data_IF_730663331380
#
_entry.id   IF_730663331380
#
_cell.length_a   1.000
_cell.length_b   1.000
_cell.length_c   1.000
_cell.angle_alpha   90.00
_cell.angle_beta   90.00
_cell.angle_gamma   90.00
#
_symmetry.space_group_name_H-M   'P 1'
#
loop_
_entity.id
_entity.type
_entity.pdbx_description
1 polymer ?
#
# COMPACT_ATOMS: atom_id res chain seq x y z
N UNK A 1 -39.22 -12.20 21.76
CA UNK A 1 -38.76 -11.07 20.65
C UNK A 1 -37.17 -10.78 20.76
N UNK A 2 -36.70 -11.52 20.34
CA UNK A 2 -34.98 -11.49 20.99
C UNK A 2 -34.27 -10.11 20.01
N UNK A 3 -33.96 -9.06 20.88
CA UNK A 3 -33.19 -7.90 20.59
C UNK A 3 -32.43 -7.96 19.06
N UNK A 4 -32.04 -6.61 18.27
CA UNK A 4 -30.98 -7.11 17.23
C UNK A 4 -29.57 -6.68 18.01
N UNK A 5 -28.88 -7.91 17.65
CA UNK A 5 -27.79 -7.92 18.37
C UNK A 5 -27.00 -6.62 18.77
N UNK A 6 -26.79 -6.37 19.98
CA UNK A 6 -25.66 -5.25 20.52
C UNK A 6 -24.46 -5.93 19.76
N UNK A 7 -23.79 -5.15 19.12
CA UNK A 7 -22.42 -4.89 18.53
C UNK A 7 -21.19 -4.65 19.75
N UNK A 8 -20.62 -6.01 19.61
CA UNK A 8 -19.54 -6.13 20.30
C UNK A 8 -18.70 -5.22 19.82
N UNK A 9 -18.04 -4.07 20.94
CA UNK A 9 -17.05 -3.49 20.30
C UNK A 9 -16.08 -3.80 21.37
N UNK A 10 -14.55 -4.53 20.98
CA UNK A 10 -13.90 -4.42 21.53
C UNK A 10 -12.38 -3.49 21.29
N UNK A 11 -11.71 -3.06 22.42
CA UNK A 11 -11.01 -1.61 22.05
C UNK A 11 -9.44 -2.52 21.41
N UNK A 12 -9.10 -2.23 20.52
CA UNK A 12 -8.14 -2.82 19.71
C UNK A 12 -6.84 -2.32 20.63
N UNK A 13 -5.58 -2.84 20.84
CA UNK A 13 -4.29 -1.86 21.35
C UNK A 13 -3.13 -2.55 19.94
N UNK A 14 -2.55 -1.64 19.79
CA UNK A 14 -1.30 -1.75 18.78
C UNK A 14 -0.26 -2.14 19.59
N UNK A 15 0.13 -3.82 19.96
CA UNK A 15 1.76 -3.86 20.24
C UNK A 15 2.47 -3.88 19.19
N UNK A 16 3.93 -2.84 19.45
CA UNK A 16 5.19 -2.92 18.27
C UNK A 16 4.86 -1.74 17.89
N UNK A 17 3.78 -0.95 17.55
CA UNK A 17 3.49 0.00 16.16
C UNK A 17 4.87 1.25 16.34
N UNK A 18 5.03 1.42 17.61
CA UNK A 18 6.38 2.62 17.49
C UNK A 18 7.95 1.83 17.01
N UNK A 19 7.84 0.77 17.81
CA UNK A 19 8.87 -0.38 17.56
C UNK A 19 9.01 -0.75 16.45
N UNK A 20 8.21 -0.93 15.28
CA UNK A 20 8.22 -1.82 14.06
C UNK A 20 8.88 -0.42 13.30
N UNK A 21 9.89 -0.48 12.05
CA UNK A 21 10.54 -0.17 11.55
C UNK A 21 9.44 0.06 10.22
N UNK A 22 9.44 1.66 10.13
CA UNK A 22 8.76 2.20 8.89
C UNK A 22 9.93 1.96 7.61
N UNK A 23 9.07 1.08 7.34
CA UNK A 23 9.88 0.84 5.72
C UNK A 23 9.38 1.41 4.04
N UNK A 24 10.16 2.20 3.48
CA UNK A 24 9.40 2.61 2.46
C UNK A 24 8.95 1.47 1.28
N UNK A 25 7.76 1.30 1.19
CA UNK A 25 6.89 0.97 0.04
C UNK A 25 6.97 1.14 -1.56
N UNK A 26 7.18 0.90 -2.43
CA UNK A 26 7.07 1.60 -3.55
C UNK A 26 6.69 0.64 -4.45
N UNK A 27 6.69 -0.51 -4.58
CA UNK A 27 5.74 -1.45 -5.19
C UNK A 27 4.75 -2.42 -4.52
N UNK A 28 3.66 -2.36 -4.89
CA UNK A 28 2.41 -3.34 -4.60
C UNK A 28 1.66 -4.02 -5.29
N UNK A 29 1.56 -5.58 -5.29
CA UNK A 29 0.73 -6.35 -5.84
C UNK A 29 0.14 -6.78 -5.22
N UNK A 30 -1.44 -7.45 -5.54
CA UNK A 30 -2.48 -7.87 -4.96
C UNK A 30 -2.71 -8.93 -6.05
N UNK A 31 -2.86 -10.35 -5.42
CA UNK A 31 -3.19 -11.54 -5.83
C UNK A 31 -4.70 -12.08 -5.59
N UNK A 32 -5.37 -12.54 -6.28
CA UNK A 32 -6.43 -13.46 -5.39
C UNK A 32 -6.13 -14.72 -5.99
N UNK A 33 -6.41 -15.65 -4.51
CA UNK A 33 -6.33 -17.37 -5.10
C UNK A 33 -7.29 -18.27 -3.64
N UNK A 34 -8.08 -18.80 -4.33
CA UNK A 34 -9.18 -19.20 -3.87
C UNK A 34 -10.14 -18.30 -2.89
N UNK A 35 -10.44 -17.18 -3.35
CA UNK A 35 -11.30 -16.13 -2.53
C UNK A 35 -10.43 -14.74 -1.63
N UNK A 36 -9.68 -15.38 -1.42
CA UNK A 36 -8.20 -14.82 -0.38
C UNK A 36 -7.59 -13.80 -1.36
N UNK A 37 -7.44 -12.84 -0.51
CA UNK A 37 -6.19 -11.81 -1.58
C UNK A 37 -5.16 -11.87 -0.63
N UNK A 38 -4.05 -11.64 -1.61
CA UNK A 38 -3.17 -11.30 -1.10
C UNK A 38 -1.46 -10.02 -1.88
N UNK A 39 -1.65 -9.10 -0.63
CA UNK A 39 -1.55 -7.97 -0.45
C UNK A 39 0.31 -7.84 -0.41
N UNK A 40 1.29 -7.87 -1.53
CA UNK A 40 2.43 -7.80 -1.23
C UNK A 40 3.02 -6.11 -1.43
N UNK A 41 3.53 -5.93 -0.50
CA UNK A 41 4.27 -4.50 -0.35
C UNK A 41 5.88 -4.79 -0.60
N UNK A 42 6.43 -4.15 -1.69
CA UNK A 42 7.72 -4.15 -1.65
C UNK A 42 8.81 -2.74 -1.84
N UNK A 43 9.95 -2.73 -1.94
CA UNK A 43 11.03 -2.33 -1.96
C UNK A 43 11.50 -2.53 -3.70
N UNK A 44 11.58 -1.83 -4.45
CA UNK A 44 11.56 -1.91 -5.78
C UNK A 44 13.43 -0.68 -6.12
N UNK A 45 14.55 -1.06 -6.13
CA UNK A 45 15.33 -0.12 -6.25
C UNK A 45 16.09 -0.53 -8.01
N UNK A 46 15.69 -0.13 -9.24
CA UNK A 46 15.90 0.06 -10.37
C UNK A 46 17.07 0.50 -10.37
N UNK A 47 18.01 -0.18 -11.43
CA UNK A 47 19.62 -0.04 -11.98
C UNK A 47 19.39 1.11 -12.44
N UNK A 48 20.95 2.49 -12.43
CA UNK A 48 20.65 3.64 -12.73
C UNK A 48 20.98 3.42 -14.43
N UNK A 49 19.75 4.08 -14.85
CA UNK A 49 20.12 4.52 -16.50
C UNK A 49 21.02 5.40 -16.92
N UNK A 50 21.96 6.26 -17.61
CA UNK A 50 22.71 6.77 -17.67
C UNK A 50 22.71 7.16 -18.92
N UNK A 51 23.11 8.72 -19.34
CA UNK A 51 23.00 9.53 -20.60
C UNK A 51 21.88 10.14 -21.09
N UNK A 52 21.93 10.18 -21.91
CA UNK A 52 20.67 10.46 -23.12
C UNK A 52 19.26 10.04 -22.94
N UNK A 53 18.23 10.37 -22.90
CA UNK A 53 17.33 9.91 -23.22
C UNK A 53 17.24 8.09 -24.17
N UNK A 54 17.84 8.81 -25.37
CA UNK A 54 17.48 7.57 -26.45
C UNK A 54 18.81 6.02 -25.55
N UNK A 55 19.67 6.08 -25.25
CA UNK A 55 20.58 5.67 -24.44
C UNK A 55 20.05 4.54 -23.52
N UNK A 56 19.23 5.51 -22.54
CA UNK A 56 18.41 5.04 -21.67
C UNK A 56 17.99 4.39 -21.58
N UNK A 57 16.69 4.39 -23.10
CA UNK A 57 15.68 3.13 -23.63
C UNK A 57 16.57 2.54 -23.98
N UNK A 58 17.79 2.31 -24.51
CA UNK A 58 18.17 1.30 -24.99
C UNK A 58 19.06 0.49 -23.79
N UNK A 59 18.85 1.24 -22.75
CA UNK A 59 19.92 0.72 -21.69
C UNK A 59 18.63 -0.01 -20.81
N UNK A 60 17.25 0.35 -20.75
CA UNK A 60 16.22 -0.14 -20.60
C UNK A 60 15.94 -1.84 -21.10
N UNK A 61 16.12 -1.80 -22.37
CA UNK A 61 15.70 -3.00 -22.84
C UNK A 61 16.22 -4.03 -22.31
N UNK A 62 17.90 -3.93 -21.89
CA UNK A 62 18.80 -4.92 -21.71
C UNK A 62 18.41 -5.52 -20.32
N UNK A 63 17.70 -4.82 -19.75
CA UNK A 63 17.42 -5.02 -18.43
C UNK A 63 16.18 -6.03 -18.44
N UNK A 64 16.91 -7.19 -18.08
CA UNK A 64 16.31 -8.75 -18.17
C UNK A 64 14.54 -8.55 -16.97
N UNK A 65 15.25 -8.25 -15.75
CA UNK A 65 14.60 -8.34 -14.60
C UNK A 65 14.87 -7.03 -13.32
N UNK A 66 13.82 -6.65 -12.58
CA UNK A 66 14.60 -6.01 -11.52
C UNK A 66 13.85 -6.65 -10.14
N UNK A 67 14.82 -6.44 -9.56
CA UNK A 67 14.17 -7.56 -8.02
C UNK A 67 13.67 -6.10 -6.86
N UNK A 68 12.51 -6.80 -6.63
CA UNK A 68 12.04 -6.47 -5.27
C UNK A 68 12.10 -7.04 -4.15
N UNK A 69 12.74 -6.64 -2.88
CA UNK A 69 12.56 -6.39 -2.04
C UNK A 69 11.31 -6.87 -1.21
N UNK A 70 10.82 -7.62 -0.98
CA UNK A 70 9.63 -7.95 -0.18
C UNK A 70 9.85 -7.09 1.27
N UNK A 71 8.74 -6.18 1.55
CA UNK A 71 8.97 -6.62 3.28
C UNK A 71 7.81 -6.28 3.90
N UNK A 72 6.22 -6.96 3.40
CA UNK A 72 5.27 -7.07 3.71
C UNK A 72 4.36 -8.12 2.77
N UNK A 73 3.86 -8.89 3.48
CA UNK A 73 2.97 -9.96 2.86
C UNK A 73 1.30 -10.21 3.82
N UNK A 74 0.42 -9.94 3.36
CA UNK A 74 -0.36 -9.95 4.18
C UNK A 74 -1.89 -10.75 3.36
N UNK A 75 -2.20 -11.41 3.95
CA UNK A 75 -3.32 -12.37 3.31
C UNK A 75 -4.59 -11.66 4.02
N UNK A 76 -5.92 -11.51 2.98
CA UNK A 76 -6.61 -11.01 3.60
C UNK A 76 -8.14 -11.54 2.41
N UNK A 77 -8.58 -11.74 3.57
CA UNK A 77 -10.62 -12.60 3.09
C UNK A 77 -10.81 -10.80 2.47
N UNK A 78 -11.87 -11.08 2.07
CA UNK A 78 -12.51 -10.24 0.85
C UNK A 78 -13.66 -9.28 1.78
N UNK A 79 -13.60 -9.52 3.00
CA UNK A 79 -14.07 -8.56 4.01
C UNK A 79 -12.94 -7.85 4.19
N UNK A 80 -11.98 -7.95 4.92
CA UNK A 80 -10.94 -7.26 5.44
C UNK A 80 -10.51 -6.35 4.14
N UNK A 81 -10.41 -7.09 2.50
CA UNK A 81 -10.02 -6.13 1.56
C UNK A 81 -11.29 -5.01 1.25
N UNK A 82 -12.18 -5.05 1.30
CA UNK A 82 -13.63 -4.19 1.55
C UNK A 82 -13.11 -3.05 2.95
N UNK A 83 -12.32 -2.79 3.76
CA UNK A 83 -12.15 -2.36 4.66
C UNK A 83 -10.53 -1.58 4.78
N UNK A 84 -9.85 -2.69 3.90
CA UNK A 84 -8.29 -2.03 3.64
C UNK A 84 -8.96 -0.93 2.82
N UNK A 85 -9.75 -0.95 1.20
CA UNK A 85 -9.45 -0.12 0.48
C UNK A 85 -10.58 0.67 0.99
N UNK A 86 -11.73 1.38 1.59
CA UNK A 86 -12.18 2.32 2.90
C UNK A 86 -11.29 3.02 3.18
N UNK A 87 -10.25 2.76 4.42
CA UNK A 87 -9.04 3.14 5.11
C UNK A 87 -8.27 3.94 3.56
N UNK A 88 -7.81 3.56 3.27
CA UNK A 88 -7.19 4.06 1.80
C UNK A 88 -7.53 5.23 1.26
N UNK A 89 -8.66 4.73 0.64
CA UNK A 89 -9.63 5.55 -0.06
C UNK A 89 -10.17 7.16 1.19
N UNK A 90 -10.31 7.42 1.92
CA UNK A 90 -10.69 8.03 3.05
C UNK A 90 -9.33 9.03 3.55
N UNK A 91 -8.52 8.34 3.83
CA UNK A 91 -7.16 8.88 3.80
C UNK A 91 -6.90 9.61 3.00
N UNK A 92 -6.71 9.22 1.69
CA UNK A 92 -6.30 10.12 0.68
C UNK A 92 -7.33 11.20 0.37
N UNK A 93 -8.44 11.21 0.57
CA UNK A 93 -9.22 12.02 0.44
C UNK A 93 -9.63 13.52 1.41
N UNK A 94 -8.92 13.03 3.03
CA UNK A 94 -8.44 13.67 3.39
C UNK A 94 -7.33 14.38 3.15
N UNK A 95 -6.41 14.02 2.44
CA UNK A 95 -4.98 14.52 2.47
C UNK A 95 -5.42 15.44 1.40
N UNK A 96 -6.29 15.14 0.35
CA UNK A 96 -6.17 16.51 -1.06
C UNK A 96 -7.16 17.31 -0.43
N UNK A 97 -7.91 17.08 0.67
CA UNK A 97 -8.60 18.61 1.24
C UNK A 97 -7.74 19.08 1.56
N UNK A 98 -6.85 18.93 2.47
CA UNK A 98 -6.12 19.58 3.51
C UNK A 98 -5.11 20.62 2.86
N UNK A 99 -4.40 19.62 1.39
CA UNK A 99 -3.69 20.44 0.61
C UNK A 99 -4.39 21.28 -0.37
N UNK A 100 -5.60 21.16 -0.78
CA UNK A 100 -6.33 21.93 -1.68
C UNK A 100 -6.59 23.17 -0.49
N UNK A 101 -6.62 23.33 0.80
CA UNK A 101 -6.82 24.46 1.86
C UNK A 101 -5.17 25.18 1.47
N UNK A 102 -4.23 24.54 1.74
CA UNK A 102 -2.91 24.85 2.19
C UNK A 102 -2.38 26.12 0.79
N UNK A 103 -3.16 25.41 -0.55
CA UNK A 103 -2.98 26.64 -2.26
C UNK A 103 -3.82 27.57 -1.85
N UNK A 104 -4.94 27.55 -1.20
CA UNK A 104 -6.10 28.78 -1.19
C UNK A 104 -5.50 30.25 -0.52
N UNK A 105 -4.92 29.80 0.49
CA UNK A 105 -4.31 30.59 1.86
C UNK A 105 -2.78 30.94 1.14
N UNK A 106 -1.94 30.97 0.01
CA UNK A 106 -0.81 30.85 -0.29
C UNK A 106 -0.98 32.05 -1.38
#
# INVERSE_FOLDING_TARGET
>A
MTEPGAAIEIPLFLRGAEETTVLFANHFLIQEFQGDFFLTAGQLVPPPLVGTMEERREQAKQVTSVSVNVIARLALTRGRLVEVTALLQGALERYDASTKRERHDA
#
